data_IF_131646373216
#
_entry.id   IF_131646373216
#
_cell.length_a   1.000
_cell.length_b   1.000
_cell.length_c   1.000
_cell.angle_alpha   90.00
_cell.angle_beta   90.00
_cell.angle_gamma   90.00
#
_symmetry.space_group_name_H-M   'P 1'
#
loop_
_entity.id
_entity.type
_entity.pdbx_description
1 polymer ?
#
# COMPACT_ATOMS: atom_id res chain seq x y z
N UNK A 1 15.49 -6.10 -11.70
CA UNK A 1 14.18 -6.79 -11.11
C UNK A 1 13.70 -5.88 -10.20
N UNK A 2 12.80 -4.95 -9.30
CA UNK A 2 12.09 -4.75 -9.09
C UNK A 2 11.58 -5.36 -7.74
N UNK A 3 11.41 -5.10 -6.81
CA UNK A 3 10.56 -5.83 -5.59
C UNK A 3 9.84 -5.32 -4.83
N UNK A 4 8.60 -5.09 -5.02
CA UNK A 4 7.59 -4.17 -4.25
C UNK A 4 6.61 -5.52 -3.04
N UNK A 5 6.72 -5.06 -1.73
CA UNK A 5 6.04 -5.90 -0.53
C UNK A 5 4.54 -4.99 -0.14
N UNK A 6 3.27 -5.30 -0.75
CA UNK A 6 2.43 -5.17 -0.37
C UNK A 6 1.81 -5.75 0.99
N UNK A 7 1.72 -5.40 2.05
CA UNK A 7 1.64 -5.81 3.46
C UNK A 7 0.29 -5.48 4.07
N UNK A 8 -0.24 -6.47 4.60
CA UNK A 8 -1.66 -6.28 4.76
C UNK A 8 -2.44 -6.59 5.57
N UNK A 9 -2.88 -6.04 6.62
CA UNK A 9 -4.08 -6.11 7.68
C UNK A 9 -4.99 -7.28 7.36
N UNK A 10 -5.26 -7.48 6.08
CA UNK A 10 -6.01 -8.84 5.96
C UNK A 10 -5.69 -10.19 6.07
N UNK A 11 -6.35 -11.25 5.35
CA UNK A 11 -6.01 -12.56 5.54
C UNK A 11 -4.91 -13.52 4.88
N UNK A 12 -3.80 -13.79 5.19
CA UNK A 12 -2.90 -14.18 4.87
C UNK A 12 -3.60 -15.52 3.59
N UNK A 13 -4.43 -15.94 4.08
CA UNK A 13 -5.08 -16.76 2.45
C UNK A 13 -5.73 -15.78 1.05
N UNK A 14 -4.94 -14.74 1.46
CA UNK A 14 -4.94 -13.84 -0.09
C UNK A 14 -3.62 -13.82 -0.81
N UNK A 15 -2.58 -14.21 0.06
CA UNK A 15 -0.93 -14.07 -0.28
C UNK A 15 -0.90 -14.84 -1.35
N UNK A 16 -0.10 -13.90 -2.72
CA UNK A 16 0.03 -14.09 -3.68
C UNK A 16 1.49 -13.47 -4.33
N UNK A 17 2.14 -13.77 -5.55
CA UNK A 17 3.07 -13.41 -5.95
C UNK A 17 2.46 -12.89 -7.49
N UNK A 18 3.29 -11.70 -7.74
CA UNK A 18 3.09 -11.52 -9.18
C UNK A 18 4.16 -11.06 -10.02
N UNK A 19 4.64 -11.61 -11.04
CA UNK A 19 5.85 -11.15 -11.82
C UNK A 19 4.54 -10.07 -12.83
N UNK A 20 5.71 -8.67 -12.84
CA UNK A 20 4.31 -7.77 -14.16
C UNK A 20 6.03 -7.20 -14.59
N UNK A 21 5.77 -6.69 -16.13
CA UNK A 21 6.83 -5.92 -16.65
C UNK A 21 5.85 -4.78 -17.55
N UNK A 22 6.38 -3.32 -16.72
CA UNK A 22 6.14 -1.74 -16.84
C UNK A 22 7.08 -1.28 -16.92
N UNK A 23 6.84 -0.15 -18.18
CA UNK A 23 7.74 0.46 -18.79
C UNK A 23 9.24 0.00 -19.21
N UNK A 24 9.75 -1.50 -19.52
CA UNK A 24 10.38 -2.51 -19.36
C UNK A 24 11.21 -2.59 -18.51
N UNK A 25 10.28 -2.37 -17.61
CA UNK A 25 10.99 -3.01 -16.37
C UNK A 25 10.17 -3.99 -15.80
N UNK A 26 10.79 -5.23 -15.47
CA UNK A 26 10.34 -6.22 -14.28
C UNK A 26 9.87 -5.91 -12.81
N UNK A 27 9.01 -6.36 -12.23
CA UNK A 27 8.69 -6.09 -11.16
C UNK A 27 8.03 -7.05 -10.48
N UNK A 28 8.09 -7.71 -9.13
CA UNK A 28 8.18 -8.73 -8.34
C UNK A 28 6.89 -8.18 -7.33
N UNK A 29 6.06 -8.18 -7.51
CA UNK A 29 4.93 -7.51 -6.27
C UNK A 29 4.55 -8.89 -5.39
N UNK A 30 4.60 -8.72 -4.49
CA UNK A 30 4.04 -9.40 -3.05
C UNK A 30 2.75 -8.68 -2.27
N UNK A 31 2.24 -9.61 -2.05
CA UNK A 31 1.03 -9.45 -0.96
C UNK A 31 0.58 -10.57 0.11
N UNK A 32 1.66 -10.00 1.53
CA UNK A 32 1.87 -10.57 2.36
C UNK A 32 0.36 -10.24 3.26
N UNK A 33 -0.30 -11.07 4.07
CA UNK A 33 -1.40 -10.57 5.00
C UNK A 33 -1.10 -10.98 6.36
N UNK A 34 -1.24 -10.30 7.16
CA UNK A 34 -0.94 -10.44 8.74
C UNK A 34 -2.19 -10.66 9.77
N UNK A 35 -3.35 -11.21 8.98
CA UNK A 35 -4.33 -11.93 10.04
C UNK A 35 -5.34 -11.02 10.91
N UNK A 36 -5.21 -9.58 10.98
CA UNK A 36 -5.06 -8.69 11.60
C UNK A 36 -4.03 -8.06 12.64
N UNK A 37 -3.18 -8.99 12.68
CA UNK A 37 -1.87 -8.55 13.49
C UNK A 37 -0.85 -7.45 13.44
N UNK A 38 -1.12 -6.73 14.23
CA UNK A 38 -0.30 -5.00 13.55
C UNK A 38 1.10 -5.09 14.02
N UNK A 39 1.48 -5.86 15.14
CA UNK A 39 2.60 -5.95 15.45
C UNK A 39 3.53 -7.36 14.26
N UNK A 40 2.63 -8.07 14.09
CA UNK A 40 3.47 -8.77 12.91
C UNK A 40 3.46 -8.08 11.48
N UNK A 41 2.83 -7.19 11.46
CA UNK A 41 3.09 -5.89 10.33
C UNK A 41 4.68 -5.55 10.47
N UNK A 42 4.22 -4.77 11.84
CA UNK A 42 5.75 -4.41 11.73
C UNK A 42 7.10 -5.19 12.22
N UNK A 43 6.84 -6.04 12.49
CA UNK A 43 8.19 -7.43 12.40
C UNK A 43 8.28 -7.52 10.65
N UNK A 44 7.61 -7.64 9.79
CA UNK A 44 8.02 -7.81 8.54
C UNK A 44 8.50 -6.59 7.79
N UNK A 45 7.69 -5.86 8.47
CA UNK A 45 8.62 -3.87 7.72
C UNK A 45 9.80 -3.78 8.19
N UNK A 46 9.80 -4.18 9.09
CA UNK A 46 11.76 -4.05 9.46
C UNK A 46 12.52 -4.69 9.08
N UNK A 47 12.10 -5.77 8.88
CA UNK A 47 12.76 -7.13 8.50
C UNK A 47 13.27 -6.93 6.87
N UNK A 48 12.25 -6.46 6.25
CA UNK A 48 12.17 -6.05 4.91
C UNK A 48 12.31 -4.53 4.47
N UNK A 49 12.80 -3.75 5.31
CA UNK A 49 13.48 -2.31 5.50
C UNK A 49 14.85 -2.33 4.66
N UNK A 50 14.91 -1.75 3.06
CA UNK A 50 16.33 -1.34 2.80
C UNK A 50 16.82 -2.49 1.92
N UNK A 51 15.93 -4.16 1.82
CA UNK A 51 15.48 -4.83 1.18
C UNK A 51 14.73 -4.80 -0.16
N UNK A 52 13.80 -4.02 -0.23
CA UNK A 52 12.59 -4.12 -0.89
C UNK A 52 12.98 -2.74 -1.88
N UNK A 53 12.09 -2.76 -2.86
CA UNK A 53 12.26 -1.06 -3.38
C UNK A 53 11.27 -0.35 -3.11
N UNK A 54 9.80 -0.90 -2.54
CA UNK A 54 9.06 0.10 -1.97
C UNK A 54 7.75 -1.21 -1.29
N UNK A 55 7.17 -0.42 -0.22
CA UNK A 55 6.26 -1.23 0.57
C UNK A 55 4.73 -0.56 0.16
N UNK A 56 3.97 -1.28 -0.04
CA UNK A 56 2.41 -1.11 -0.23
C UNK A 56 1.69 -1.61 1.44
N UNK A 57 0.83 0.00 1.99
CA UNK A 57 -0.18 -0.72 3.13
C UNK A 57 -1.45 -1.09 2.51
N UNK A 58 -2.01 -2.12 3.22
CA UNK A 58 -3.24 -2.59 3.28
C UNK A 58 -4.04 -2.89 4.02
N UNK A 59 -5.49 -2.74 4.15
CA UNK A 59 -5.99 -2.90 4.88
C UNK A 59 -6.40 -1.41 6.19
N UNK A 60 -5.08 -0.30 5.46
CA UNK A 60 -5.41 0.82 6.58
C UNK A 60 -4.90 1.71 5.35
N UNK A 61 -5.19 3.31 5.65
CA UNK A 61 -4.86 4.47 4.99
C UNK A 61 -3.69 4.96 5.86
N UNK A 62 -3.08 5.97 5.72
CA UNK A 62 -2.59 6.62 6.33
C UNK A 62 -3.44 7.76 6.75
N UNK A 63 -4.01 8.28 5.24
CA UNK A 63 -4.63 9.64 5.67
C UNK A 63 -5.97 9.41 4.68
N UNK A 64 -6.54 10.14 5.93
CA UNK A 64 -8.31 10.56 5.40
C UNK A 64 -7.83 11.90 4.80
N UNK A 65 -8.71 12.17 3.82
CA UNK A 65 -8.87 13.46 2.86
C UNK A 65 -10.13 13.79 3.49
N UNK A 66 -10.64 15.05 3.91
CA UNK A 66 -11.49 16.05 4.45
C UNK A 66 -11.46 17.06 3.34
N UNK A 67 -11.93 17.36 2.13
CA UNK A 67 -12.37 18.85 1.34
C UNK A 67 -11.04 18.90 1.34
N UNK A 68 -10.46 20.40 1.96
CA UNK A 68 -9.10 20.88 2.17
C UNK A 68 -8.20 19.92 3.38
N UNK A 69 -8.84 19.24 4.58
CA UNK A 69 -7.48 18.73 5.51
C UNK A 69 -7.51 17.13 5.28
N UNK A 70 -6.54 16.90 5.81
CA UNK A 70 -5.85 15.52 5.70
C UNK A 70 -5.22 15.11 7.12
N UNK A 71 -6.06 14.19 7.57
CA UNK A 71 -5.97 13.32 8.95
C UNK A 71 -5.52 12.14 9.22
N UNK A 72 -4.21 12.27 9.39
CA UNK A 72 -3.24 11.04 9.92
C UNK A 72 -3.89 10.00 10.82
N UNK A 73 -3.63 8.65 10.41
CA UNK A 73 -3.83 7.99 11.26
C UNK A 73 -3.07 7.31 12.41
N UNK A 74 -3.31 7.43 13.78
CA UNK A 74 -1.95 7.47 14.90
C UNK A 74 -1.53 5.69 14.53
N UNK A 75 -1.86 4.68 14.12
CA UNK A 75 -1.77 3.29 14.16
C UNK A 75 -1.29 3.29 13.16
N UNK A 76 -1.70 3.97 11.47
CA UNK A 76 -0.96 4.02 10.51
C UNK A 76 0.72 4.28 10.63
N UNK A 77 0.70 5.81 11.14
CA UNK A 77 1.71 6.40 11.94
C UNK A 77 2.86 5.69 12.58
N UNK A 78 2.23 4.12 13.41
CA UNK A 78 3.19 3.49 14.21
C UNK A 78 3.41 2.65 13.44
N UNK A 79 3.32 2.49 11.78
CA UNK A 79 3.88 1.49 10.90
C UNK A 79 4.45 1.40 10.01
N UNK A 80 3.85 2.78 9.41
CA UNK A 80 4.75 3.46 8.75
C UNK A 80 6.62 3.94 9.24
N UNK A 81 6.72 4.33 10.34
CA UNK A 81 7.82 4.31 11.46
C UNK A 81 8.86 2.91 11.21
N UNK A 82 8.50 2.02 11.36
CA UNK A 82 9.43 0.95 10.80
C UNK A 82 9.96 0.62 9.56
N UNK A 83 9.48 1.58 8.91
CA UNK A 83 10.06 1.56 7.44
C UNK A 83 11.08 2.96 7.72
N UNK A 84 12.60 2.91 7.82
CA UNK A 84 13.13 3.88 8.14
C UNK A 84 14.03 4.08 6.72
N UNK A 85 14.33 2.87 5.96
CA UNK A 85 14.99 3.25 4.47
C UNK A 85 14.07 3.17 3.40
N UNK A 86 12.82 2.36 3.33
CA UNK A 86 12.13 1.97 1.92
C UNK A 86 11.02 2.73 2.02
N UNK A 87 10.54 3.49 1.29
CA UNK A 87 9.65 4.08 1.09
C UNK A 87 8.34 2.77 1.36
N UNK A 88 7.47 3.50 1.65
CA UNK A 88 5.64 2.91 2.51
C UNK A 88 4.97 3.79 1.96
N UNK A 89 4.06 3.41 0.82
CA UNK A 89 2.65 4.06 0.38
C UNK A 89 1.48 2.96 0.69
N UNK A 90 0.42 4.00 0.59
CA UNK A 90 -1.10 3.49 0.80
C UNK A 90 -2.38 3.65 -0.52
N UNK A 91 -1.79 4.02 -1.67
CA UNK A 91 -2.38 3.97 -2.71
C UNK A 91 -3.28 4.94 -2.76
N UNK A 92 -3.28 6.28 -1.79
CA UNK A 92 -4.10 7.54 -1.77
C UNK A 92 -4.03 8.71 -3.02
N UNK A 93 -2.82 8.48 -3.58
CA UNK A 93 -2.90 9.68 -4.64
C UNK A 93 -3.57 9.17 -6.05
N UNK A 94 -3.48 7.42 -6.23
CA UNK A 94 -4.36 6.96 -7.26
C UNK A 94 -5.50 7.14 -7.20
N UNK A 95 -5.94 6.75 -5.86
CA UNK A 95 -7.42 6.79 -5.37
C UNK A 95 -8.15 8.33 -5.54
N UNK A 96 -7.52 9.49 -4.95
CA UNK A 96 -7.55 10.80 -4.83
C UNK A 96 -7.77 11.34 -6.53
N UNK A 97 -7.31 10.77 -7.15
CA UNK A 97 -7.04 10.67 -8.83
C UNK A 97 -8.60 10.53 -9.26
N UNK A 98 -8.47 8.36 -9.57
CA UNK A 98 -9.12 8.52 -10.20
C UNK A 98 -10.71 8.08 -9.85
N UNK A 99 -10.86 7.74 -8.50
CA UNK A 99 -12.44 7.99 -8.58
C UNK A 99 -12.72 9.14 -8.42
N UNK A 100 -12.67 10.13 -8.37
CA UNK A 100 -12.92 11.46 -8.97
C UNK A 100 -13.71 11.26 -10.13
N UNK A 101 -12.61 11.16 -11.18
CA UNK A 101 -12.85 10.65 -12.52
C UNK A 101 -13.77 9.62 -12.87
N UNK A 102 -13.76 8.57 -12.54
CA UNK A 102 -14.62 7.48 -12.41
C UNK A 102 -16.24 8.04 -12.52
N UNK A 103 -16.19 8.69 -12.13
CA UNK A 103 -17.60 9.58 -11.72
C UNK A 103 -17.78 10.36 -12.93
N UNK A 104 -17.37 10.75 -13.04
CA UNK A 104 -17.37 12.04 -14.32
C UNK A 104 -17.25 10.99 -15.47
N UNK A 105 -16.67 9.98 -15.86
CA UNK A 105 -16.64 9.01 -16.92
C UNK A 105 -18.17 8.19 -16.63
N UNK A 106 -18.05 7.83 -16.07
CA UNK A 106 -20.01 7.03 -15.88
C UNK A 106 -20.63 7.94 -16.36
N UNK A 107 -21.04 9.15 -15.54
CA UNK A 107 -22.32 10.33 -16.03
C UNK A 107 -21.81 10.23 -17.70
N UNK A 108 -20.89 10.24 -18.12
CA UNK A 108 -20.46 10.44 -19.12
C UNK A 108 -20.79 9.62 -20.08
N UNK A 109 -21.10 8.35 -19.88
CA UNK A 109 -21.28 7.38 -20.86
C UNK A 109 -22.00 5.78 -20.07
N UNK A 110 -22.90 6.16 -19.46
CA UNK A 110 -24.02 5.74 -18.45
C UNK A 110 -25.12 6.09 -18.93
#
# INVERSE_FOLDING_TARGET
MKRIVGISLGSSSRDHTVTVELNNEQYRIERIGTDGNMDKMIEIIRELDGKVDAFGLGGMDLYIYAVDRRYEIRDARRIVRAAEKTPIVDGSGLKNTLERRSIEYLNRNT
#
